data_IF_125784848953
#
_entry.id   IF_125784848953
#
_cell.length_a   1.000
_cell.length_b   1.000
_cell.length_c   1.000
_cell.angle_alpha   90.00
_cell.angle_beta   90.00
_cell.angle_gamma   90.00
#
_symmetry.space_group_name_H-M   'P 1'
#
loop_
_entity.id
_entity.type
_entity.pdbx_description
1 polymer ?
#
# COMPACT_ATOMS: atom_id res chain seq x y z
N UNK A 1 11.93 -32.52 17.01
CA UNK A 1 11.23 -32.40 18.51
C UNK A 1 12.50 -31.40 19.00
N UNK A 2 12.60 -30.06 19.20
CA UNK A 2 13.15 -29.23 20.32
C UNK A 2 12.32 -29.26 21.50
N UNK A 3 13.12 -30.13 22.51
CA UNK A 3 12.96 -30.10 23.94
C UNK A 3 12.76 -29.08 24.74
N UNK A 4 12.28 -28.72 25.13
CA UNK A 4 11.96 -27.30 25.95
C UNK A 4 12.79 -27.20 27.34
N UNK A 5 13.57 -26.48 28.07
CA UNK A 5 14.28 -26.92 28.98
C UNK A 5 13.55 -26.66 30.06
N UNK A 6 13.52 -27.76 30.74
CA UNK A 6 12.83 -27.65 32.07
C UNK A 6 12.98 -26.31 33.17
N UNK A 7 11.89 -25.58 33.89
CA UNK A 7 11.92 -24.23 34.72
C UNK A 7 13.00 -25.17 35.70
N UNK A 8 13.75 -24.52 36.44
CA UNK A 8 14.81 -24.63 37.48
C UNK A 8 13.67 -23.55 38.25
N UNK A 9 13.44 -24.26 39.74
CA UNK A 9 12.82 -23.33 41.13
C UNK A 9 13.95 -22.55 41.19
N UNK A 10 14.03 -21.27 41.85
CA UNK A 10 14.52 -20.52 42.50
C UNK A 10 14.47 -21.15 43.90
N UNK A 11 15.53 -21.43 44.38
CA UNK A 11 15.49 -22.01 46.19
C UNK A 11 16.15 -21.25 47.20
N UNK A 12 14.89 -19.98 46.94
CA UNK A 12 15.72 -19.03 48.15
C UNK A 12 15.48 -19.42 49.72
N UNK A 13 14.74 -20.95 49.33
CA UNK A 13 14.22 -21.62 51.21
C UNK A 13 15.27 -22.30 51.50
N UNK A 14 16.48 -22.25 50.92
CA UNK A 14 17.57 -22.40 51.82
C UNK A 14 19.05 -21.79 52.38
N UNK A 15 18.77 -20.83 51.63
CA UNK A 15 19.48 -19.56 51.92
C UNK A 15 19.38 -19.23 53.92
N UNK A 16 18.30 -19.67 54.26
CA UNK A 16 18.09 -19.00 55.84
C UNK A 16 18.20 -20.53 56.89
N UNK A 17 18.82 -21.12 56.73
CA UNK A 17 18.64 -23.01 56.99
C UNK A 17 20.03 -23.04 56.94
N UNK A 18 21.31 -22.65 56.53
CA UNK A 18 23.10 -22.53 56.45
C UNK A 18 23.30 -21.92 57.68
N UNK A 19 23.69 -23.27 58.72
CA UNK A 19 24.14 -22.92 60.03
C UNK A 19 25.82 -22.01 59.68
N UNK A 20 26.22 -21.64 58.78
CA UNK A 20 27.46 -21.05 58.25
C UNK A 20 27.07 -19.46 58.03
N UNK A 21 25.81 -19.14 57.52
CA UNK A 21 25.54 -17.57 56.98
C UNK A 21 25.11 -16.87 58.32
N UNK A 22 26.47 -15.90 58.65
CA UNK A 22 26.53 -15.10 59.86
C UNK A 22 25.59 -14.05 59.26
N UNK A 23 25.35 -13.69 58.07
CA UNK A 23 24.40 -12.32 58.00
C UNK A 23 22.63 -12.95 58.61
N UNK A 24 22.57 -14.01 58.77
CA UNK A 24 21.45 -14.19 58.54
C UNK A 24 20.95 -13.99 60.66
N UNK A 25 21.71 -14.20 60.99
CA UNK A 25 21.82 -13.81 62.77
C UNK A 25 21.73 -12.53 62.59
N UNK A 26 22.42 -11.54 62.12
CA UNK A 26 22.31 -9.98 62.15
C UNK A 26 20.83 -9.50 61.69
N UNK A 27 20.27 -10.11 60.88
CA UNK A 27 19.36 -10.14 60.18
C UNK A 27 17.68 -10.01 61.32
N UNK A 28 18.44 -11.21 62.11
CA UNK A 28 17.41 -11.49 63.32
C UNK A 28 17.31 -11.22 64.19
N UNK A 29 18.90 -9.98 64.61
CA UNK A 29 18.58 -8.98 65.51
C UNK A 29 17.79 -8.13 65.14
N UNK A 30 18.12 -7.16 64.14
CA UNK A 30 17.63 -6.18 63.77
C UNK A 30 15.81 -5.98 63.47
N UNK A 31 15.78 -7.54 63.11
CA UNK A 31 13.83 -7.63 63.16
C UNK A 31 13.16 -8.09 64.67
N UNK A 32 14.17 -8.08 65.94
CA UNK A 32 13.82 -8.27 67.27
C UNK A 32 13.90 -6.79 67.83
N UNK A 33 14.66 -5.65 67.71
CA UNK A 33 14.75 -4.60 68.01
C UNK A 33 13.68 -3.60 67.07
N UNK A 34 13.04 -3.88 66.21
CA UNK A 34 12.10 -3.09 65.85
C UNK A 34 10.72 -3.65 66.28
N UNK A 35 10.80 -4.60 67.31
CA UNK A 35 9.90 -5.14 67.79
C UNK A 35 9.16 -4.45 69.72
N UNK A 36 10.07 -4.23 70.19
CA UNK A 36 10.09 -3.61 71.59
C UNK A 36 10.28 -2.20 71.34
N UNK A 37 10.32 -1.32 70.34
CA UNK A 37 10.16 0.69 71.14
C UNK A 37 8.76 0.66 71.15
N UNK A 38 8.78 0.66 72.98
CA UNK A 38 7.93 1.43 73.85
C UNK A 38 7.20 2.34 72.89
N UNK A 39 5.35 2.66 72.97
CA UNK A 39 5.00 3.42 72.17
C UNK A 39 5.18 5.30 72.43
N UNK A 40 5.94 6.33 72.18
CA UNK A 40 6.64 7.12 72.28
C UNK A 40 5.51 8.04 72.76
N UNK A 41 3.93 7.92 73.10
CA UNK A 41 2.82 8.73 73.35
C UNK A 41 1.82 8.16 74.08
N UNK A 42 1.53 9.11 75.41
CA UNK A 42 0.69 8.92 76.61
C UNK A 42 -0.08 7.96 76.48
N UNK A 43 -0.39 6.86 77.43
CA UNK A 43 -1.39 6.39 77.49
C UNK A 43 -2.86 6.76 76.71
N UNK A 44 -3.01 7.66 77.32
CA UNK A 44 -4.78 8.44 77.20
C UNK A 44 -4.81 9.04 75.62
N UNK A 45 -3.42 9.28 74.65
CA UNK A 45 -3.77 9.42 73.57
C UNK A 45 -3.18 8.01 72.36
N UNK A 46 -3.77 6.88 73.41
CA UNK A 46 -3.67 5.97 71.90
C UNK A 46 -4.40 6.04 70.48
N UNK A 47 -3.72 6.32 69.54
CA UNK A 47 -4.69 6.06 68.14
C UNK A 47 -5.51 5.40 68.06
N UNK A 48 -6.88 5.03 68.32
CA UNK A 48 -8.12 4.25 67.60
C UNK A 48 -7.71 3.23 66.37
N UNK A 49 -7.46 1.88 67.21
CA UNK A 49 -7.58 0.59 66.18
C UNK A 49 -8.10 0.61 64.81
N UNK A 50 -7.46 0.13 63.96
CA UNK A 50 -8.40 0.60 62.29
C UNK A 50 -9.32 0.12 62.65
N UNK A 51 -9.87 -1.45 63.67
CA UNK A 51 -11.38 -2.14 63.75
C UNK A 51 -12.39 -0.57 64.39
N UNK A 52 -11.49 0.01 65.86
CA UNK A 52 -12.83 1.18 66.41
C UNK A 52 -12.76 2.01 65.39
N UNK A 53 -12.08 2.87 64.58
CA UNK A 53 -12.05 3.77 63.83
C UNK A 53 -13.04 3.16 62.76
N UNK A 54 -12.88 1.92 61.91
CA UNK A 54 -14.35 1.35 61.20
C UNK A 54 -15.99 1.52 61.99
N UNK A 55 -16.14 0.82 63.42
CA UNK A 55 -17.20 0.95 64.02
C UNK A 55 -17.26 2.03 64.05
N UNK A 56 -16.68 3.35 64.64
CA UNK A 56 -17.21 4.68 64.63
C UNK A 56 -16.97 5.67 63.52
N UNK A 57 -16.89 4.96 62.46
CA UNK A 57 -17.11 5.52 61.13
C UNK A 57 -18.92 5.96 61.17
N UNK A 58 -19.12 6.63 61.17
CA UNK A 58 -20.86 7.16 60.39
C UNK A 58 -20.83 6.59 58.95
N UNK A 59 -21.81 5.02 58.97
CA UNK A 59 -21.74 4.63 57.40
C UNK A 59 -21.42 3.41 57.75
N UNK A 60 -21.51 2.52 59.33
CA UNK A 60 -21.32 1.28 59.31
C UNK A 60 -21.94 0.73 58.55
N UNK A 61 -21.90 0.11 57.69
CA UNK A 61 -22.95 -0.83 56.65
C UNK A 61 -23.59 -1.81 57.52
N UNK A 62 -24.84 -1.58 58.06
CA UNK A 62 -25.55 -2.45 58.67
C UNK A 62 -26.13 -3.46 57.74
N UNK A 63 -26.24 -3.75 56.55
CA UNK A 63 -27.36 -4.01 55.91
C UNK A 63 -26.40 -5.46 55.23
N UNK A 64 -26.60 -6.39 55.22
CA UNK A 64 -25.32 -7.60 55.00
C UNK A 64 -25.43 -7.45 53.02
N UNK A 65 -26.81 -6.80 53.17
CA UNK A 65 -27.37 -6.72 51.28
C UNK A 65 -26.37 -5.22 50.58
N UNK A 66 -26.46 -4.78 51.56
CA UNK A 66 -25.46 -3.36 51.11
C UNK A 66 -23.72 -3.57 50.85
N UNK A 67 -23.61 -4.42 51.99
CA UNK A 67 -22.17 -5.16 52.04
C UNK A 67 -21.99 -5.96 50.95
N UNK A 68 -22.48 -6.69 50.32
CA UNK A 68 -22.52 -7.94 49.36
C UNK A 68 -22.36 -6.87 47.81
N UNK A 69 -23.47 -5.84 47.88
CA UNK A 69 -23.72 -4.38 46.40
C UNK A 69 -21.94 -4.22 46.51
N UNK A 70 -21.45 -3.31 47.67
CA UNK A 70 -20.34 -3.16 47.80
C UNK A 70 -19.11 -3.78 47.16
N UNK A 71 -19.10 -5.13 47.71
CA UNK A 71 -18.48 -6.24 47.27
C UNK A 71 -18.52 -6.91 45.98
N UNK A 72 -19.46 -6.93 45.38
CA UNK A 72 -19.75 -7.06 43.47
C UNK A 72 -19.10 -5.49 42.44
N UNK A 73 -19.02 -4.81 43.45
CA UNK A 73 -18.46 -3.19 42.47
C UNK A 73 -17.09 -3.07 42.65
N UNK A 74 -15.97 -4.42 43.05
CA UNK A 74 -14.83 -4.15 43.72
C UNK A 74 -14.17 -4.37 42.11
N UNK A 75 -14.43 -4.31 40.87
CA UNK A 75 -13.81 -4.05 39.79
C UNK A 75 -13.75 -2.81 39.40
N UNK A 76 -12.56 -2.09 39.89
CA UNK A 76 -12.05 -1.06 39.47
C UNK A 76 -11.93 -0.47 37.77
N UNK A 77 -11.68 -1.84 37.07
CA UNK A 77 -11.46 -2.16 35.72
C UNK A 77 -13.18 -2.00 35.19
N UNK A 78 -14.26 -2.18 35.59
CA UNK A 78 -15.37 -2.20 34.93
C UNK A 78 -16.28 -0.59 35.59
N UNK A 79 -15.65 -0.29 36.70
CA UNK A 79 -16.21 0.83 36.79
C UNK A 79 -15.98 2.36 35.79
N UNK A 80 -14.28 1.95 35.63
CA UNK A 80 -13.65 2.86 34.33
C UNK A 80 -14.09 2.94 33.06
N UNK A 81 -14.45 1.65 32.94
CA UNK A 81 -14.75 1.37 31.37
C UNK A 81 -16.65 1.92 31.19
N UNK A 82 -17.33 2.11 32.61
CA UNK A 82 -18.78 2.13 32.18
C UNK A 82 -18.31 4.07 32.45
N UNK A 83 -17.49 4.85 33.22
CA UNK A 83 -16.79 5.82 32.55
C UNK A 83 -17.20 6.56 31.23
N UNK A 84 -15.53 5.56 30.63
CA UNK A 84 -15.99 5.56 29.46
C UNK A 84 -17.03 5.50 28.64
N UNK A 85 -17.93 5.21 29.00
CA UNK A 85 -19.28 4.66 28.46
C UNK A 85 -19.50 2.70 27.60
N UNK A 86 -18.21 2.28 28.33
CA UNK A 86 -17.92 0.62 27.75
C UNK A 86 -18.81 0.35 28.98
N UNK A 87 -19.57 -0.49 28.62
CA UNK A 87 -20.73 -1.62 29.68
C UNK A 87 -20.39 -2.97 29.29
N UNK A 88 -20.09 -4.06 30.67
CA UNK A 88 -20.31 -5.26 29.95
C UNK A 88 -21.37 -5.89 30.04
N UNK A 89 -20.94 -7.42 29.21
CA UNK A 89 -22.43 -7.58 28.51
C UNK A 89 -23.06 -8.45 29.29
N UNK A 90 -24.33 -8.99 29.49
CA UNK A 90 -24.91 -9.46 30.54
C UNK A 90 -24.37 -10.72 30.64
N UNK A 91 -23.78 -11.51 29.35
CA UNK A 91 -23.45 -13.14 29.42
C UNK A 91 -22.04 -13.22 29.34
N UNK A 92 -21.07 -11.93 30.02
CA UNK A 92 -19.87 -11.73 28.83
C UNK A 92 -18.85 -11.76 30.61
N UNK A 93 -17.80 -12.46 30.31
CA UNK A 93 -17.01 -13.09 31.29
C UNK A 93 -16.06 -11.49 31.45
N UNK A 94 -15.40 -11.29 32.06
CA UNK A 94 -14.74 -9.52 32.69
C UNK A 94 -13.20 -9.62 31.98
N UNK A 95 -12.88 -11.09 31.14
CA UNK A 95 -11.61 -11.14 30.66
C UNK A 95 -11.96 -10.83 28.85
N UNK A 96 -13.04 -11.62 28.54
CA UNK A 96 -13.40 -11.29 27.33
C UNK A 96 -13.80 -9.91 26.87
N UNK A 97 -14.64 -9.34 28.21
CA UNK A 97 -14.62 -7.93 28.35
C UNK A 97 -13.67 -7.12 27.95
N UNK A 98 -12.45 -7.10 28.49
CA UNK A 98 -11.35 -6.54 28.92
C UNK A 98 -11.09 -6.67 26.81
N UNK A 99 -10.80 -8.04 26.82
CA UNK A 99 -9.99 -8.17 25.26
C UNK A 99 -11.20 -7.27 24.31
N UNK A 100 -12.30 -7.56 24.24
CA UNK A 100 -12.88 -6.62 23.39
C UNK A 100 -12.84 -4.95 23.25
N UNK A 101 -12.63 -4.90 24.83
CA UNK A 101 -12.13 -3.17 24.97
C UNK A 101 -10.80 -2.91 24.11
N UNK A 102 -9.86 -4.23 24.43
CA UNK A 102 -8.63 -3.62 23.83
C UNK A 102 -8.80 -4.09 22.28
N UNK A 103 -10.10 -4.56 21.65
CA UNK A 103 -10.01 -4.66 20.25
C UNK A 103 -9.84 -3.31 20.15
N UNK A 104 -11.05 -2.60 20.58
CA UNK A 104 -11.88 -1.28 20.12
C UNK A 104 -10.59 -0.36 20.03
N UNK A 105 -10.14 -0.79 21.27
CA UNK A 105 -8.68 0.86 21.29
C UNK A 105 -7.67 0.21 20.40
N UNK A 106 -8.01 -0.84 20.23
CA UNK A 106 -6.42 -1.35 19.08
C UNK A 106 -7.00 -0.49 17.39
N UNK A 107 -7.65 -0.95 17.14
CA UNK A 107 -8.63 -0.59 15.86
C UNK A 107 -8.61 1.00 15.85
N UNK A 108 -9.08 1.71 17.11
CA UNK A 108 -9.34 3.13 16.99
C UNK A 108 -7.11 3.74 16.92
N UNK A 109 -6.81 2.79 17.68
CA UNK A 109 -5.26 3.29 17.27
C UNK A 109 -4.92 3.50 15.62
N UNK A 110 -5.07 1.84 15.07
CA UNK A 110 -4.33 1.83 14.13
C UNK A 110 -5.09 2.64 12.72
N UNK A 111 -6.73 3.18 12.99
CA UNK A 111 -7.33 4.00 12.26
C UNK A 111 -6.46 5.30 12.33
N UNK A 112 -6.25 5.86 13.66
CA UNK A 112 -5.37 7.02 13.77
C UNK A 112 -3.93 7.28 13.36
N UNK A 113 -3.63 6.11 13.58
CA UNK A 113 -2.39 5.79 12.78
C UNK A 113 -1.90 5.96 10.93
N UNK A 114 -3.01 5.23 10.19
CA UNK A 114 -3.68 5.55 8.89
C UNK A 114 -3.71 6.50 8.38
N UNK A 115 -4.91 7.53 9.50
CA UNK A 115 -5.05 8.56 8.80
C UNK A 115 -3.72 9.46 9.02
N UNK A 116 -2.80 9.44 10.01
CA UNK A 116 -1.57 9.96 9.99
C UNK A 116 -0.80 9.61 9.24
N UNK A 117 -0.73 8.29 8.91
CA UNK A 117 0.32 8.01 7.55
C UNK A 117 -0.16 8.72 6.15
N UNK A 118 -1.41 8.93 5.95
CA UNK A 118 -2.15 9.34 4.97
C UNK A 118 -1.89 10.93 4.56
N UNK A 119 -1.45 11.50 6.10
CA UNK A 119 -1.39 13.65 6.18
C UNK A 119 -2.45 13.93 6.50
N UNK A 120 -3.50 13.08 6.68
CA UNK A 120 -5.18 13.55 6.48
C UNK A 120 -5.44 14.06 8.56
N UNK A 121 -4.44 13.96 9.40
CA UNK A 121 -4.53 13.60 10.97
C UNK A 121 -4.40 15.03 11.26
N UNK A 122 -5.56 15.73 11.60
CA UNK A 122 -5.75 16.99 12.07
C UNK A 122 -6.51 18.19 11.23
N UNK A 123 -7.15 17.27 9.87
CA UNK A 123 -7.89 17.76 8.95
C UNK A 123 -9.81 17.81 9.26
N UNK A 124 -9.99 18.81 8.59
CA UNK A 124 -12.09 18.95 8.85
C UNK A 124 -12.11 17.21 7.85
N UNK A 125 -13.26 16.96 7.93
CA UNK A 125 -13.53 15.64 7.12
C UNK A 125 -14.11 16.80 5.55
N UNK A 126 -14.57 18.28 5.96
CA UNK A 126 -14.87 18.84 4.56
C UNK A 126 -14.00 19.13 3.98
N UNK A 127 -12.53 19.55 3.87
CA UNK A 127 -10.99 19.98 3.41
C UNK A 127 -11.21 18.58 2.59
N UNK A 128 -11.03 17.37 3.13
CA UNK A 128 -10.68 16.35 3.16
C UNK A 128 -11.61 16.06 1.65
N UNK A 129 -13.04 15.99 1.56
CA UNK A 129 -13.97 15.86 0.55
C UNK A 129 -14.13 16.96 -0.56
N UNK A 130 -13.61 18.56 -0.26
CA UNK A 130 -13.34 19.34 -1.23
C UNK A 130 -12.13 19.06 -1.73
N UNK A 131 -10.98 18.41 -1.54
CA UNK A 131 -9.93 18.12 -2.32
C UNK A 131 -10.18 16.63 -2.99
N UNK A 132 -11.17 15.66 -2.86
CA UNK A 132 -11.48 14.77 -3.70
C UNK A 132 -12.33 15.21 -4.26
N UNK A 133 -13.25 16.36 -4.50
CA UNK A 133 -13.70 17.22 -5.83
C UNK A 133 -13.20 18.07 -6.43
N UNK A 134 -12.31 18.14 -6.28
CA UNK A 134 -11.00 18.91 -6.94
C UNK A 134 -10.25 17.61 -7.95
N UNK A 135 -10.09 16.89 -7.57
CA UNK A 135 -9.28 15.54 -8.06
C UNK A 135 -10.56 15.10 -9.16
N UNK A 136 -11.58 14.90 -8.40
CA UNK A 136 -12.86 14.28 -9.89
C UNK A 136 -12.89 15.59 -10.64
N UNK A 137 -13.05 16.74 -10.60
CA UNK A 137 -13.44 17.69 -11.75
C UNK A 137 -12.09 17.46 -12.37
N UNK A 138 -11.18 17.51 -12.22
CA UNK A 138 -9.86 17.62 -13.17
C UNK A 138 -10.18 16.14 -13.76
N UNK A 139 -10.21 14.79 -13.11
CA UNK A 139 -10.60 13.96 -13.73
C UNK A 139 -11.40 13.81 -15.03
N UNK A 140 -12.42 14.69 -14.76
CA UNK A 140 -13.76 15.13 -16.01
C UNK A 140 -13.70 15.76 -16.75
N UNK A 141 -12.86 16.67 -16.65
CA UNK A 141 -11.67 18.12 -17.33
C UNK A 141 -11.10 17.07 -18.09
N UNK A 142 -9.94 16.60 -18.02
CA UNK A 142 -9.00 15.42 -18.71
C UNK A 142 -9.65 14.60 -19.72
N UNK A 143 -10.82 13.86 -19.04
CA UNK A 143 -11.86 12.56 -20.20
C UNK A 143 -12.64 14.10 -21.33
N UNK A 144 -12.83 15.02 -20.70
CA UNK A 144 -13.91 16.15 -22.05
C UNK A 144 -12.85 16.55 -22.75
N UNK A 145 -11.40 16.64 -22.44
CA UNK A 145 -10.22 17.40 -23.67
C UNK A 145 -9.82 15.56 -24.43
N UNK A 146 -9.96 14.97 -23.67
CA UNK A 146 -9.40 13.39 -24.24
C UNK A 146 -10.69 13.09 -25.82
N UNK A 147 -12.51 13.71 -25.19
CA UNK A 147 -13.45 13.34 -26.17
C UNK A 147 -13.37 14.19 -27.22
N UNK A 148 -12.86 15.26 -26.92
CA UNK A 148 -12.74 16.93 -27.93
C UNK A 148 -11.16 16.11 -28.70
N UNK A 149 -10.22 16.08 -28.27
CA UNK A 149 -9.27 15.35 -29.20
C UNK A 149 -9.56 14.61 -29.76
N UNK A 150 -10.15 13.36 -29.84
CA UNK A 150 -10.71 12.33 -30.68
C UNK A 150 -11.71 12.57 -31.69
N UNK A 151 -12.69 13.97 -30.99
CA UNK A 151 -13.07 14.31 -32.35
C UNK A 151 -12.75 15.31 -33.30
N UNK A 152 -12.04 15.93 -32.89
CA UNK A 152 -10.91 16.60 -33.71
C UNK A 152 -10.58 15.73 -34.65
N UNK A 153 -10.04 14.49 -34.24
CA UNK A 153 -8.68 13.97 -35.26
C UNK A 153 -9.92 12.95 -35.86
N UNK A 154 -10.96 12.83 -35.72
CA UNK A 154 -12.00 12.12 -37.07
C UNK A 154 -12.93 13.07 -37.55
N UNK A 155 -12.40 14.91 -37.40
CA UNK A 155 -13.01 15.45 -38.40
C UNK A 155 -11.49 15.40 -39.44
N UNK A 156 -10.32 15.39 -38.73
CA UNK A 156 -9.64 15.81 -39.62
C UNK A 156 -9.43 14.71 -40.33
N UNK A 157 -9.72 13.30 -39.76
CA UNK A 157 -9.33 12.08 -41.07
C UNK A 157 -10.65 12.28 -42.17
N UNK A 158 -11.47 12.25 -41.54
CA UNK A 158 -13.04 12.96 -42.49
C UNK A 158 -12.87 13.93 -43.85
N UNK A 159 -11.75 14.63 -43.36
CA UNK A 159 -11.66 16.05 -44.29
C UNK A 159 -10.09 15.47 -45.08
N UNK A 160 -9.69 14.76 -44.79
CA UNK A 160 -8.80 13.81 -45.25
C UNK A 160 -9.05 13.04 -46.74
N UNK A 161 -10.00 12.50 -46.24
CA UNK A 161 -10.75 11.21 -47.30
C UNK A 161 -11.50 11.73 -48.07
N UNK A 162 -12.12 13.06 -47.80
CA UNK A 162 -12.95 13.83 -48.85
C UNK A 162 -12.01 14.22 -49.74
N UNK A 163 -10.95 15.00 -49.12
CA UNK A 163 -9.89 15.42 -50.28
C UNK A 163 -8.95 14.75 -51.18
N UNK A 164 -8.78 13.34 -50.71
CA UNK A 164 -8.49 12.27 -51.57
C UNK A 164 -9.38 11.72 -52.50
N UNK A 165 -10.95 11.76 -51.91
CA UNK A 165 -11.57 11.69 -52.97
C UNK A 165 -12.21 12.76 -54.14
N UNK A 166 -12.18 13.90 -54.00
CA UNK A 166 -11.64 15.03 -55.34
C UNK A 166 -10.30 14.94 -55.91
N UNK A 167 -9.41 14.36 -55.32
CA UNK A 167 -8.46 14.62 -56.22
C UNK A 167 -8.56 13.17 -57.32
N UNK A 168 -8.72 11.98 -56.51
CA UNK A 168 -9.47 10.67 -57.48
C UNK A 168 -10.26 11.22 -58.39
N UNK A 169 -11.32 11.73 -58.19
CA UNK A 169 -12.04 12.18 -59.02
C UNK A 169 -11.91 13.05 -60.48
N UNK A 170 -11.23 14.60 -59.98
CA UNK A 170 -9.55 15.12 -60.90
C UNK A 170 -9.17 14.31 -61.66
N UNK A 171 -8.24 13.61 -61.13
CA UNK A 171 -7.38 12.44 -61.64
C UNK A 171 -8.25 11.69 -62.38
N UNK A 172 -9.50 10.77 -62.66
CA UNK A 172 -10.20 9.95 -63.11
C UNK A 172 -11.07 10.92 -64.62
N UNK A 173 -11.13 12.39 -64.46
CA UNK A 173 -11.74 12.95 -65.55
C UNK A 173 -10.92 13.42 -65.95
N UNK A 174 -9.50 13.97 -65.50
CA UNK A 174 -8.43 14.00 -66.51
C UNK A 174 -7.93 13.02 -67.65
N UNK A 175 -8.02 11.94 -67.05
CA UNK A 175 -7.46 10.60 -67.89
C UNK A 175 -9.36 10.69 -68.68
N UNK A 176 -10.43 10.71 -68.65
CA UNK A 176 -11.53 10.86 -69.94
C UNK A 176 -11.06 12.04 -70.40
N UNK A 177 -11.11 12.60 -70.29
CA UNK A 177 -9.99 13.76 -71.20
C UNK A 177 -8.99 13.88 -72.16
N UNK A 178 -8.21 12.91 -71.16
CA UNK A 178 -7.12 11.99 -72.27
C UNK A 178 -7.14 11.20 -73.20
N UNK A 179 -8.53 10.38 -72.63
CA UNK A 179 -8.90 9.55 -73.58
C UNK A 179 -9.94 10.03 -74.75
N UNK A 180 -10.63 11.17 -74.61
CA UNK A 180 -11.27 11.90 -75.40
C UNK A 180 -10.63 12.17 -76.58
N UNK A 181 -9.56 13.18 -76.18
CA UNK A 181 -8.59 13.83 -76.64
C UNK A 181 -7.64 12.92 -78.06
N UNK A 182 -7.31 12.00 -76.75
CA UNK A 182 -6.33 10.72 -78.15
C UNK A 182 -7.59 10.24 -78.89
N UNK A 183 -8.93 10.05 -78.75
CA UNK A 183 -10.11 9.58 -79.92
C UNK A 183 -9.64 10.59 -81.08
N UNK A 184 -9.94 11.92 -80.58
CA UNK A 184 -10.20 13.43 -81.46
C UNK A 184 -8.70 12.97 -82.27
N UNK A 185 -7.50 12.82 -81.96
CA UNK A 185 -6.64 12.90 -82.44
C UNK A 185 -6.68 11.15 -83.70
N UNK A 186 -6.74 10.52 -83.02
CA UNK A 186 -7.01 9.10 -83.58
C UNK A 186 -8.29 9.20 -84.98
N UNK A 187 -8.65 10.11 -85.20
CA UNK A 187 -9.43 10.71 -86.09
C UNK A 187 -8.56 11.04 -87.90
N UNK A 188 -7.21 11.10 -87.34
CA UNK A 188 -6.04 11.30 -88.07
C UNK A 188 -5.17 10.95 -88.74
N UNK A 189 -5.10 9.31 -87.86
CA UNK A 189 -4.30 8.34 -88.42
C UNK A 189 -4.75 6.65 -88.32
N UNK A 190 -5.65 6.41 -88.93
CA UNK A 190 -5.47 5.30 -89.56
C UNK A 190 -4.40 4.92 -90.46
N UNK A 191 -3.88 3.95 -90.18
CA UNK A 191 -2.25 3.44 -91.05
C UNK A 191 -1.03 3.91 -90.11
N UNK A 192 -1.21 3.02 -89.03
CA UNK A 192 0.34 2.23 -88.84
C UNK A 192 -0.06 1.40 -87.65
N UNK A 193 0.84 0.37 -87.59
CA UNK A 193 1.25 -0.50 -86.62
C UNK A 193 0.22 -0.59 -85.12
N UNK A 194 -0.46 -2.29 -86.27
CA UNK A 194 -0.67 -3.58 -85.06
C UNK A 194 0.48 -4.27 -85.52
N UNK A 195 1.41 -4.28 -83.88
CA UNK A 195 2.28 -5.36 -83.63
C UNK A 195 3.14 -4.30 -82.67
N UNK A 196 2.52 -4.88 -81.36
CA UNK A 196 3.69 -5.28 -80.39
C UNK A 196 3.06 -5.98 -78.85
N UNK A 197 2.34 -6.63 -78.85
CA UNK A 197 2.89 -7.28 -77.53
C UNK A 197 4.23 -8.45 -77.28
N UNK A 198 4.62 -8.09 -75.85
CA UNK A 198 6.02 -8.51 -75.68
C UNK A 198 6.95 -7.42 -75.41
N UNK A 199 7.17 -6.89 -74.29
CA UNK A 199 8.56 -7.10 -73.95
C UNK A 199 8.61 -6.84 -71.94
N UNK A 200 8.66 -7.99 -71.38
CA UNK A 200 10.12 -8.35 -71.13
C UNK A 200 10.33 -7.09 -69.18
N UNK A 201 10.48 -8.29 -68.00
CA UNK A 201 11.45 -8.87 -68.29
C UNK A 201 11.94 -8.61 -66.66
N UNK A 202 12.31 -9.10 -65.63
CA UNK A 202 13.09 -8.37 -64.40
C UNK A 202 14.67 -7.87 -64.70
N UNK A 203 14.80 -7.38 -64.69
CA UNK A 203 16.17 -6.72 -64.30
C UNK A 203 16.57 -5.58 -63.01
N UNK A 204 17.53 -6.85 -62.02
CA UNK A 204 18.32 -6.36 -61.19
C UNK A 204 18.94 -5.79 -60.90
N UNK A 205 19.15 -4.47 -61.20
CA UNK A 205 20.56 -3.71 -60.65
C UNK A 205 21.05 -3.52 -59.13
N UNK A 206 21.87 -3.98 -58.75
CA UNK A 206 22.73 -4.11 -57.77
C UNK A 206 23.71 -2.26 -57.87
N UNK A 207 23.30 -1.66 -56.99
CA UNK A 207 24.19 -0.42 -57.02
C UNK A 207 25.03 0.04 -55.80
N UNK A 208 26.14 -0.66 -55.36
CA UNK A 208 26.72 -1.00 -54.24
C UNK A 208 27.50 0.25 -53.97
N UNK A 209 27.60 1.20 -52.46
CA UNK A 209 27.86 2.05 -52.05
C UNK A 209 28.38 3.14 -52.11
N UNK A 210 28.80 4.12 -51.51
CA UNK A 210 29.08 4.14 -50.02
C UNK A 210 28.38 5.14 -48.55
N UNK A 211 28.51 4.23 -47.67
CA UNK A 211 27.67 5.38 -46.68
C UNK A 211 28.50 6.50 -46.36
N UNK A 212 28.24 7.51 -45.49
CA UNK A 212 28.72 8.11 -44.49
C UNK A 212 27.30 8.33 -43.71
N UNK A 213 27.78 8.55 -42.30
CA UNK A 213 26.67 8.30 -40.84
C UNK A 213 26.24 9.86 -40.63
N UNK A 214 24.98 9.34 -40.01
CA UNK A 214 24.32 10.24 -39.08
C UNK A 214 23.04 10.46 -39.31
N UNK A 215 21.91 10.67 -38.56
CA UNK A 215 21.91 10.28 -37.10
C UNK A 215 19.77 9.76 -36.85
N UNK A 216 20.23 9.35 -36.01
CA UNK A 216 18.97 8.93 -35.39
C UNK A 216 17.53 9.80 -35.08
N UNK A 217 16.52 8.92 -36.14
CA UNK A 217 15.13 9.29 -35.12
C UNK A 217 14.30 7.82 -35.86
N UNK A 218 13.69 7.18 -34.62
CA UNK A 218 13.28 6.15 -35.12
C UNK A 218 11.48 6.47 -35.45
N UNK A 219 11.65 6.42 -36.64
CA UNK A 219 9.75 6.21 -37.24
C UNK A 219 9.91 4.91 -38.19
N UNK A 220 9.00 4.16 -37.13
CA UNK A 220 8.56 2.99 -36.86
C UNK A 220 8.00 3.11 -38.23
N UNK A 221 8.46 2.31 -39.39
CA UNK A 221 7.77 1.93 -40.65
C UNK A 221 6.84 0.72 -40.16
N UNK A 222 5.64 0.91 -39.82
CA UNK A 222 4.52 0.09 -39.96
C UNK A 222 4.86 -0.92 -41.41
N UNK A 223 5.28 -2.04 -41.51
CA UNK A 223 5.44 -2.72 -42.47
C UNK A 223 3.66 -3.37 -42.42
N UNK A 224 3.23 -3.30 -43.55
CA UNK A 224 2.10 -3.47 -43.84
C UNK A 224 2.15 -5.22 -44.13
N UNK A 225 1.89 -5.72 -42.90
CA UNK A 225 1.61 -7.03 -42.43
C UNK A 225 0.85 -7.42 -43.48
N UNK A 226 0.99 -9.10 -43.99
CA UNK A 226 0.27 -9.73 -45.09
C UNK A 226 -1.47 -9.63 -44.80
N UNK A 227 -2.54 -10.10 -45.34
CA UNK A 227 -3.88 -9.96 -44.89
C UNK A 227 -3.58 -11.41 -43.76
N UNK A 228 -2.32 -12.59 -44.31
CA UNK A 228 -2.68 -13.75 -43.17
C UNK A 228 -1.87 -13.45 -41.82
N UNK A 229 -1.21 -12.60 -41.78
CA UNK A 229 -0.38 -12.30 -40.63
C UNK A 229 -1.30 -11.22 -39.88
N UNK A 230 -1.82 -10.75 -40.23
CA UNK A 230 -2.68 -9.67 -39.39
C UNK A 230 -4.10 -10.66 -38.31
N UNK A 231 -4.78 -11.71 -39.53
CA UNK A 231 -5.46 -12.65 -39.02
C UNK A 231 -4.64 -13.55 -38.28
N UNK A 232 -3.10 -13.92 -38.20
CA UNK A 232 -2.58 -14.57 -36.90
C UNK A 232 -2.49 -14.10 -35.75
N UNK A 233 -2.04 -12.39 -35.67
CA UNK A 233 -2.04 -12.05 -34.48
C UNK A 233 -2.78 -11.43 -33.81
N UNK A 234 -4.56 -11.44 -34.60
CA UNK A 234 -5.33 -11.19 -34.60
C UNK A 234 -6.48 -12.47 -33.42
N UNK A 235 -6.12 -13.43 -33.76
CA UNK A 235 -6.06 -14.58 -32.95
C UNK A 235 -5.10 -14.92 -31.70
N UNK A 236 -3.78 -14.24 -32.49
CA UNK A 236 -3.39 -14.64 -30.93
C UNK A 236 -3.66 -13.47 -29.63
N UNK A 237 -3.75 -12.28 -29.83
CA UNK A 237 -4.47 -11.19 -29.21
C UNK A 237 -5.62 -11.94 -28.46
N UNK A 238 -6.60 -12.43 -29.59
CA UNK A 238 -7.92 -12.99 -29.13
C UNK A 238 -7.76 -14.04 -27.86
N UNK A 239 -6.59 -15.36 -28.32
CA UNK A 239 -6.62 -15.75 -27.15
C UNK A 239 -5.38 -15.20 -26.11
N UNK A 240 -5.13 -14.13 -26.10
CA UNK A 240 -4.54 -13.41 -24.82
C UNK A 240 -5.34 -12.50 -24.08
N UNK A 241 -6.30 -12.09 -24.19
CA UNK A 241 -7.52 -11.15 -23.88
C UNK A 241 -8.33 -12.39 -23.10
N UNK A 242 -8.86 -13.25 -23.61
CA UNK A 242 -9.86 -14.57 -23.17
C UNK A 242 -9.07 -15.24 -22.04
N UNK A 243 -7.60 -15.38 -22.06
CA UNK A 243 -6.66 -15.67 -20.72
C UNK A 243 -6.85 -14.87 -19.33
N UNK A 244 -7.10 -13.66 -19.77
CA UNK A 244 -6.78 -12.68 -18.95
C UNK A 244 -8.26 -12.23 -18.10
N UNK A 245 -9.16 -12.34 -19.33
CA UNK A 245 -10.21 -12.55 -18.35
C UNK A 245 -10.50 -13.78 -17.71
N UNK A 246 -10.00 -14.72 -18.23
CA UNK A 246 -10.21 -15.92 -17.35
C UNK A 246 -9.79 -16.17 -15.95
N UNK A 247 -8.19 -15.31 -15.88
CA UNK A 247 -7.44 -14.79 -14.85
C UNK A 247 -8.23 -14.23 -13.76
N UNK A 248 -8.82 -12.94 -14.37
CA UNK A 248 -9.51 -12.09 -13.89
C UNK A 248 -10.95 -12.63 -13.13
N UNK A 249 -11.46 -13.25 -13.78
CA UNK A 249 -12.82 -13.79 -13.18
C UNK A 249 -12.21 -15.01 -12.20
N UNK A 250 -10.99 -15.72 -12.05
CA UNK A 250 -10.55 -16.62 -11.06
C UNK A 250 -10.45 -15.59 -10.13
N UNK A 251 -9.87 -14.66 -10.31
CA UNK A 251 -9.34 -13.74 -9.19
C UNK A 251 -10.87 -13.05 -8.35
N UNK A 252 -11.67 -13.11 -8.92
CA UNK A 252 -12.95 -12.63 -8.07
C UNK A 252 -13.49 -13.79 -7.76
N UNK A 253 -13.46 -15.08 -7.94
CA UNK A 253 -14.18 -16.20 -7.29
C UNK A 253 -13.11 -16.83 -6.19
N UNK A 254 -11.99 -15.88 -6.15
CA UNK A 254 -10.88 -16.47 -4.90
C UNK A 254 -11.34 -15.79 -3.51
N UNK A 255 -12.83 -15.45 -3.43
CA UNK A 255 -13.35 -15.45 -2.19
C UNK A 255 -13.92 -16.92 -1.80
N UNK A 256 -12.86 -17.55 -1.07
CA UNK A 256 -13.08 -18.95 -0.28
C UNK A 256 -14.13 -20.41 -1.17
N UNK A 257 -13.36 -20.54 -2.07
CA UNK A 257 -13.14 -22.04 -2.55
C UNK A 257 -12.50 -22.61 -1.75
N UNK A 258 -12.19 -23.12 -0.50
CA UNK A 258 -11.85 -24.50 0.12
C UNK A 258 -11.80 -25.21 -0.29
N UNK A 259 -10.96 -26.28 -1.09
CA UNK A 259 -10.64 -27.52 -1.70
C UNK A 259 -11.40 -28.32 -0.54
N UNK A 260 -11.93 -29.36 -0.59
CA UNK A 260 -12.41 -30.35 0.08
C UNK A 260 -11.21 -31.10 0.78
N UNK A 261 -10.52 -30.70 1.96
CA UNK A 261 -9.75 -31.45 2.83
C UNK A 261 -8.81 -30.18 3.29
N UNK A 262 -8.88 -28.62 2.61
CA UNK A 262 -7.95 -27.88 3.46
C UNK A 262 -8.96 -26.90 4.16
N UNK A 263 -8.10 -26.77 5.35
CA UNK A 263 -8.33 -25.74 6.53
C UNK A 263 -7.88 -24.52 6.10
N UNK A 264 -9.28 -23.86 6.66
CA UNK A 264 -8.93 -22.32 6.43
C UNK A 264 -8.00 -21.78 7.31
N UNK A 265 -7.31 -22.53 8.52
CA UNK A 265 -6.64 -21.84 9.51
C UNK A 265 -5.06 -22.39 9.20
N UNK A 266 -5.06 -23.24 7.77
CA UNK A 266 -3.74 -23.89 7.58
C UNK A 266 -3.31 -22.92 6.95
N UNK A 267 -1.36 -22.76 7.25
CA UNK A 267 -0.96 -21.68 5.43
C UNK A 267 -0.66 -22.58 4.21
N UNK A 268 -0.89 -21.38 3.64
CA UNK A 268 -0.83 -21.64 2.38
C UNK A 268 -0.08 -22.84 1.92
N UNK A 269 -0.22 -24.14 0.92
CA UNK A 269 0.70 -25.06 0.35
C UNK A 269 0.92 -24.50 -0.96
N UNK A 270 2.30 -24.19 -0.85
CA UNK A 270 2.91 -23.77 -2.31
C UNK A 270 3.19 -25.09 -3.30
N UNK A 271 2.33 -25.17 -4.41
CA UNK A 271 2.72 -26.00 -5.02
C UNK A 271 3.87 -25.83 -5.80
N UNK A 272 4.57 -26.75 -6.81
CA UNK A 272 5.59 -26.82 -7.63
C UNK A 272 6.86 -25.90 -7.57
N UNK A 273 6.98 -24.84 -8.02
CA UNK A 273 8.46 -24.21 -8.22
C UNK A 273 8.38 -23.33 -7.14
N UNK A 274 7.62 -23.04 -6.37
CA UNK A 274 7.13 -22.21 -5.00
C UNK A 274 7.39 -22.57 -3.88
N UNK A 275 6.93 -24.26 -3.94
CA UNK A 275 7.51 -25.14 -2.91
C UNK A 275 8.74 -24.94 -2.85
N UNK A 276 10.16 -25.46 -3.47
CA UNK A 276 11.13 -25.05 -3.42
C UNK A 276 11.87 -24.04 -2.70
N UNK A 277 11.00 -22.87 -3.11
CA UNK A 277 11.30 -21.36 -2.76
C UNK A 277 11.10 -21.33 -1.51
N UNK A 278 9.76 -21.69 -0.89
CA UNK A 278 8.73 -21.50 0.41
C UNK A 278 9.26 -22.48 1.52
N UNK A 279 9.25 -23.43 1.09
CA UNK A 279 9.98 -24.50 2.17
C UNK A 279 11.06 -24.59 2.64
N UNK A 280 11.79 -24.70 3.64
CA UNK A 280 13.54 -24.41 3.81
C UNK A 280 13.53 -25.91 4.12
N UNK A 281 12.75 -27.09 4.22
CA UNK A 281 13.39 -28.38 3.53
C UNK A 281 13.80 -28.43 2.29
N UNK A 282 12.97 -27.97 1.10
CA UNK A 282 13.18 -28.50 -0.25
C UNK A 282 14.16 -27.11 -0.88
N UNK A 283 14.23 -25.91 -0.12
CA UNK A 283 15.02 -25.31 -0.96
C UNK A 283 16.73 -25.82 -0.62
N UNK A 284 17.64 -26.12 -1.87
CA UNK A 284 19.04 -26.08 -1.96
C UNK A 284 19.56 -25.23 -1.42
N UNK A 285 20.47 -25.50 -0.44
CA UNK A 285 21.58 -24.65 0.14
C UNK A 285 22.29 -23.88 -0.33
N UNK A 286 22.19 -22.48 -0.45
CA UNK A 286 23.16 -21.88 -1.51
C UNK A 286 22.18 -20.88 -2.40
N UNK A 287 21.04 -21.32 -3.05
CA UNK A 287 20.04 -20.78 -3.77
C UNK A 287 19.90 -19.57 -3.34
N UNK A 288 18.85 -19.55 -1.91
CA UNK A 288 18.29 -17.82 -1.33
C UNK A 288 19.21 -16.79 -1.39
N UNK A 289 19.38 -15.85 -2.32
CA UNK A 289 20.03 -15.03 -1.57
C UNK A 289 19.35 -14.13 0.08
N UNK A 290 20.02 -14.22 0.69
CA UNK A 290 19.63 -14.10 1.94
C UNK A 290 19.04 -12.32 1.50
N UNK A 291 17.98 -12.07 2.92
CA UNK A 291 17.82 -11.03 2.73
C UNK A 291 18.40 -9.14 3.02
N UNK A 292 19.36 -9.96 3.69
CA UNK A 292 20.61 -9.21 4.19
C UNK A 292 21.22 -9.02 2.87
N UNK A 293 21.43 -9.77 2.14
CA UNK A 293 22.26 -9.54 0.76
C UNK A 293 21.39 -8.80 -0.06
N UNK A 294 20.09 -8.86 -0.29
CA UNK A 294 19.46 -7.78 -0.85
C UNK A 294 18.92 -6.53 -0.42
N UNK A 295 19.07 -6.44 0.73
CA UNK A 295 19.12 -5.07 1.44
C UNK A 295 20.70 -4.04 1.08
N UNK A 296 21.40 -5.05 1.37
CA UNK A 296 22.86 -4.39 0.45
C UNK A 296 22.67 -3.73 -0.50
N UNK A 297 22.56 -4.80 -1.30
CA UNK A 297 22.54 -4.16 -3.01
C UNK A 297 21.99 -3.48 -3.31
N UNK A 298 20.51 -2.77 -2.21
CA UNK A 298 19.50 -1.97 -2.45
C UNK A 298 20.15 -0.76 -1.84
N UNK A 299 21.34 -0.57 -0.72
CA UNK A 299 22.26 0.85 -0.61
C UNK A 299 23.12 1.17 -1.15
N UNK A 300 23.94 0.32 -2.61
CA UNK A 300 24.71 0.56 -3.37
C UNK A 300 24.34 1.95 -3.93
N UNK A 301 23.74 2.85 -3.91
CA UNK A 301 23.31 4.22 -3.77
C UNK A 301 24.81 4.86 -2.78
N UNK A 302 25.94 5.37 -3.21
CA UNK A 302 26.55 6.03 -2.55
C UNK A 302 25.67 7.27 -1.97
N UNK A 303 25.90 7.17 -0.46
CA UNK A 303 24.86 8.51 0.57
C UNK A 303 25.93 9.78 -0.02
N UNK A 304 25.22 10.64 -1.30
CA UNK A 304 25.87 12.05 -0.98
C UNK A 304 25.63 12.67 0.38
N UNK A 305 26.03 13.10 0.90
CA UNK A 305 26.43 13.55 1.87
C UNK A 305 25.87 15.08 1.32
N UNK A 306 24.72 15.57 2.18
CA UNK A 306 23.80 16.63 1.99
C UNK A 306 24.99 18.12 2.12
N UNK A 307 25.28 19.03 0.50
CA UNK A 307 26.10 19.67 0.81
C UNK A 307 25.60 20.83 2.02
N UNK A 308 26.14 20.84 3.27
CA UNK A 308 25.97 22.15 3.87
C UNK A 308 26.56 23.36 3.91
N UNK A 309 26.33 23.51 2.41
CA UNK A 309 26.64 25.14 2.31
C UNK A 309 25.81 26.00 3.01
N UNK A 310 26.40 26.74 3.78
CA UNK A 310 25.97 27.46 4.95
C UNK A 310 24.84 29.02 4.34
N UNK A 311 25.23 29.24 3.28
CA UNK A 311 25.10 29.91 2.57
C UNK A 311 23.07 30.16 2.70
N UNK A 312 22.80 28.89 2.55
CA UNK A 312 21.31 28.36 1.88
C UNK A 312 20.77 28.53 3.50
N UNK A 313 21.18 28.04 4.51
CA UNK A 313 20.79 28.07 6.30
C UNK A 313 20.61 29.99 6.06
N UNK A 314 21.72 30.77 5.76
CA UNK A 314 22.06 32.23 6.12
C UNK A 314 20.47 32.68 5.46
N UNK A 315 20.47 32.61 4.31
CA UNK A 315 19.56 33.38 3.23
C UNK A 315 18.00 33.08 4.18
N UNK A 316 17.78 31.43 4.42
CA UNK A 316 16.24 30.93 4.85
C UNK A 316 16.18 31.83 6.14
N UNK A 317 17.75 31.92 7.04
CA UNK A 317 17.25 32.53 8.30
C UNK A 317 17.00 33.77 8.22
N UNK A 318 17.97 34.67 7.22
CA UNK A 318 16.91 35.66 7.03
C UNK A 318 15.59 36.28 6.66
N UNK A 319 15.17 35.32 5.79
CA UNK A 319 13.92 35.01 5.11
C UNK A 319 12.68 35.15 6.53
N UNK A 320 13.01 34.46 6.93
CA UNK A 320 11.97 34.48 8.34
C UNK A 320 12.35 35.70 9.44
N UNK A 321 13.51 36.31 9.28
CA UNK A 321 13.77 37.62 9.75
C UNK A 321 12.69 38.74 9.41
N UNK A 322 12.76 38.80 8.26
CA UNK A 322 12.07 40.05 7.65
C UNK A 322 10.80 39.52 7.10
N UNK A 323 10.33 38.36 7.33
CA UNK A 323 9.06 38.31 7.20
C UNK A 323 8.73 38.03 9.26
N UNK A 324 9.20 38.24 9.61
CA UNK A 324 8.58 38.99 11.13
C UNK A 324 8.62 40.17 10.99
N UNK A 325 9.70 40.96 10.88
CA UNK A 325 9.95 42.55 10.76
C UNK A 325 8.50 42.51 10.10
N UNK A 326 8.07 42.36 8.84
CA UNK A 326 7.05 42.78 7.85
C UNK A 326 5.67 42.45 8.64
N UNK A 327 5.29 41.29 9.73
CA UNK A 327 4.18 40.79 10.66
C UNK A 327 4.21 42.10 11.49
N UNK A 328 5.12 41.88 11.95
CA UNK A 328 5.61 43.15 13.04
C UNK A 328 5.38 44.84 12.91
N UNK A 329 5.69 45.18 11.79
CA UNK A 329 5.24 46.24 11.31
C UNK A 329 4.01 46.57 10.90
N UNK A 330 2.63 45.46 10.65
CA UNK A 330 2.18 46.10 10.14
C UNK A 330 0.83 45.67 11.34
N UNK A 331 1.09 45.22 12.52
CA UNK A 331 0.36 44.94 13.81
C UNK A 331 0.74 46.40 14.47
#
# INVERSE_FOLDING_TARGET
MKYRRIPKKNRKKLKSVDPFNTKAAALKAVEKTAKNDAPTKSLDEQPLTKAQKKLMAPGLIVDKKEAKKKKKEKNSVLREAEKLGLKKGRFETVERFVRRVEGIMYNRIHENIAIAKQGLAGRKQEEIDADYAKIDEKEKRKKEQEKREIQNKIKEAKKRREQEAEKKEEMLKSKEQRKLAKRQIGEHQEEEEEKSDIDDEEEHEDDDAPVPKKSKNDKEKTEKLSKKNRRKEFLKNRKVDEKIRKADDAILNAKEIVAFGERYDAPPVFGGDLKKKFEPLMAKAGQKTLLLHSLLKKGDEKTKYLDNSTSTIHEERQRVIEAYRKMKKKN
#
